data_IF_365723702944
#
_entry.id   IF_365723702944
#
_cell.length_a   1.000
_cell.length_b   1.000
_cell.length_c   1.000
_cell.angle_alpha   90.00
_cell.angle_beta   90.00
_cell.angle_gamma   90.00
#
_symmetry.space_group_name_H-M   'P 1'
#
loop_
_entity.id
_entity.type
_entity.pdbx_description
1 polymer ?
#
# COMPACT_ATOMS: atom_id res chain seq x y z
N UNK A 1 3.06 -4.80 -40.84
CA UNK A 1 2.92 -3.14 -41.69
C UNK A 1 4.16 -3.19 -42.53
N UNK A 2 4.64 -3.92 -42.65
CA UNK A 2 6.21 -4.09 -43.70
C UNK A 2 5.39 -4.24 -45.11
N UNK A 3 4.81 -5.32 -45.06
CA UNK A 3 3.96 -5.54 -46.26
C UNK A 3 3.24 -5.02 -46.65
N UNK A 4 2.43 -4.10 -45.94
CA UNK A 4 1.21 -2.78 -46.30
C UNK A 4 2.30 -2.08 -46.70
N UNK A 5 3.45 -1.22 -46.46
CA UNK A 5 3.89 -0.02 -46.88
C UNK A 5 4.44 -0.50 -48.26
N UNK A 6 4.75 -2.01 -48.66
CA UNK A 6 5.28 -2.19 -49.79
C UNK A 6 4.82 -2.70 -50.86
N UNK A 7 3.47 -2.30 -50.27
CA UNK A 7 2.31 -3.55 -51.47
C UNK A 7 1.72 -2.89 -53.07
N UNK A 8 2.71 -1.99 -53.42
CA UNK A 8 3.08 -1.08 -54.70
C UNK A 8 4.06 -1.52 -55.17
N UNK A 9 5.16 -2.19 -54.58
CA UNK A 9 6.85 -2.40 -55.33
C UNK A 9 6.99 -3.83 -55.85
N UNK A 10 6.26 -4.62 -54.35
CA UNK A 10 6.44 -6.15 -54.32
C UNK A 10 4.84 -6.88 -54.30
N UNK A 11 4.68 -8.20 -55.29
CA UNK A 11 3.97 -9.17 -54.72
C UNK A 11 3.01 -9.32 -53.63
N UNK A 12 2.27 -9.12 -53.11
CA UNK A 12 1.63 -9.40 -51.50
C UNK A 12 2.17 -11.04 -51.21
N UNK A 13 1.79 -11.69 -52.44
CA UNK A 13 1.99 -13.36 -51.92
C UNK A 13 3.45 -13.81 -52.23
N UNK A 14 4.81 -13.34 -52.78
CA UNK A 14 5.82 -13.04 -52.42
C UNK A 14 6.34 -12.85 -50.63
N UNK A 15 5.64 -11.73 -50.59
CA UNK A 15 6.21 -10.93 -48.84
C UNK A 15 5.95 -11.69 -48.45
N UNK A 16 4.21 -12.13 -48.14
CA UNK A 16 3.85 -13.05 -47.64
C UNK A 16 4.26 -14.24 -47.12
N UNK A 17 4.80 -15.32 -48.58
CA UNK A 17 5.75 -16.26 -48.16
C UNK A 17 6.82 -16.16 -47.63
N UNK A 18 7.62 -14.61 -47.56
CA UNK A 18 8.74 -14.59 -47.03
C UNK A 18 8.82 -14.16 -45.82
N UNK A 19 7.92 -13.60 -45.30
CA UNK A 19 7.45 -13.22 -43.79
C UNK A 19 7.02 -14.42 -43.03
N UNK A 20 6.45 -15.43 -43.65
CA UNK A 20 5.77 -16.70 -42.68
C UNK A 20 3.98 -16.09 -42.78
N UNK A 21 3.35 -15.45 -43.09
CA UNK A 21 2.24 -14.80 -42.86
C UNK A 21 1.20 -15.87 -44.05
N UNK A 22 -0.11 -15.92 -43.58
CA UNK A 22 -1.02 -16.00 -44.72
C UNK A 22 -1.29 -14.58 -45.26
N UNK A 23 -2.16 -15.50 -46.64
CA UNK A 23 -2.30 -13.72 -47.84
C UNK A 23 -3.75 -13.62 -47.01
N UNK A 24 -4.42 -14.88 -46.05
CA UNK A 24 -5.94 -13.93 -45.10
C UNK A 24 -5.65 -13.10 -44.45
N UNK A 25 -4.92 -13.45 -43.66
CA UNK A 25 -4.46 -12.48 -42.03
C UNK A 25 -4.00 -11.59 -42.70
N UNK A 26 -3.06 -11.11 -43.61
CA UNK A 26 -2.63 -10.00 -44.02
C UNK A 26 -4.00 -8.91 -44.33
N UNK A 27 -4.97 -9.49 -45.39
CA UNK A 27 -6.01 -9.14 -45.93
C UNK A 27 -7.09 -8.69 -44.45
N UNK A 28 -7.46 -9.65 -43.80
CA UNK A 28 -7.60 -9.53 -42.10
C UNK A 28 -6.91 -8.19 -41.59
N UNK A 29 -5.70 -7.87 -41.98
CA UNK A 29 -5.26 -6.92 -40.80
C UNK A 29 -5.29 -5.69 -41.63
N UNK A 30 -5.21 -5.87 -43.08
CA UNK A 30 -5.81 -4.37 -43.94
C UNK A 30 -7.22 -3.83 -43.34
N UNK A 31 -8.15 -5.00 -43.61
CA UNK A 31 -9.23 -4.30 -42.91
C UNK A 31 -9.46 -3.35 -41.78
N UNK A 32 -8.78 -3.83 -40.89
CA UNK A 32 -8.85 -3.26 -39.76
C UNK A 32 -8.14 -1.85 -39.35
N UNK A 33 -6.82 -1.74 -40.24
CA UNK A 33 -6.25 -0.85 -40.99
C UNK A 33 -6.89 0.42 -40.92
N UNK A 34 -7.15 1.53 -39.54
CA UNK A 34 -8.10 2.41 -38.89
C UNK A 34 -9.18 2.43 -38.71
N UNK A 35 -9.46 1.04 -37.97
CA UNK A 35 -10.81 0.81 -37.21
C UNK A 35 -10.12 1.23 -35.68
N UNK A 36 -10.81 2.48 -34.73
CA UNK A 36 -10.49 2.78 -33.31
C UNK A 36 -10.14 1.55 -32.82
N UNK A 37 -8.81 1.47 -31.97
CA UNK A 37 -8.65 0.44 -31.00
C UNK A 37 -9.50 -0.19 -29.86
N UNK A 38 -10.21 -1.05 -30.40
CA UNK A 38 -11.31 -1.65 -29.43
C UNK A 38 -11.01 -1.29 -27.69
N UNK A 39 -10.13 -1.16 -27.22
CA UNK A 39 -9.26 -0.96 -25.83
C UNK A 39 -8.96 0.40 -25.45
N UNK A 40 -9.14 1.41 -26.52
CA UNK A 40 -8.80 2.66 -26.50
C UNK A 40 -9.39 3.64 -25.37
N UNK A 41 -11.02 3.20 -25.11
CA UNK A 41 -12.12 3.99 -24.10
C UNK A 41 -11.63 3.16 -22.58
N UNK A 42 -11.31 2.17 -22.79
CA UNK A 42 -10.94 0.98 -21.26
C UNK A 42 -9.64 1.18 -21.28
N UNK A 43 -8.59 1.85 -21.49
CA UNK A 43 -7.28 2.49 -21.62
C UNK A 43 -6.99 3.66 -21.03
N UNK A 44 -7.93 5.04 -21.41
CA UNK A 44 -8.25 6.30 -21.25
C UNK A 44 -9.00 6.30 -19.37
N UNK A 45 -10.19 5.24 -19.53
CA UNK A 45 -10.47 5.22 -18.21
C UNK A 45 -8.93 4.60 -17.12
N UNK A 46 -8.59 3.55 -17.36
CA UNK A 46 -7.19 2.89 -16.61
C UNK A 46 -6.63 3.97 -16.30
N UNK A 47 -5.84 4.81 -17.34
CA UNK A 47 -5.04 5.41 -17.14
C UNK A 47 -5.15 6.84 -16.37
N UNK A 48 -6.87 7.57 -16.73
CA UNK A 48 -7.03 8.21 -15.45
C UNK A 48 -7.08 7.97 -13.68
N UNK A 49 -7.90 6.89 -13.62
CA UNK A 49 -7.57 6.44 -12.31
C UNK A 49 -6.16 6.00 -12.03
N UNK A 50 -5.55 5.60 -12.96
CA UNK A 50 -4.02 5.22 -12.44
C UNK A 50 -3.50 6.32 -11.99
N UNK A 51 -3.22 7.62 -12.78
CA UNK A 51 -3.32 9.06 -12.35
C UNK A 51 -3.51 9.08 -10.79
N UNK A 52 -4.98 9.27 -10.61
CA UNK A 52 -5.13 9.38 -9.48
C UNK A 52 -4.90 8.55 -8.56
N UNK A 53 -4.43 7.49 -8.69
CA UNK A 53 -4.09 6.48 -7.32
C UNK A 53 -2.43 6.57 -7.40
N UNK A 54 -1.75 7.67 -7.93
CA UNK A 54 -0.31 7.78 -7.98
C UNK A 54 0.56 6.67 -8.21
N UNK A 55 -0.23 6.20 -9.25
CA UNK A 55 0.30 5.36 -10.01
C UNK A 55 0.85 3.68 -9.22
N UNK A 56 0.32 3.69 -8.06
CA UNK A 56 0.16 2.60 -7.32
C UNK A 56 -0.85 0.92 -7.41
N UNK A 57 -1.88 1.52 -8.23
CA UNK A 57 -3.16 0.26 -8.72
C UNK A 57 -1.73 -0.57 -8.94
N UNK A 58 -1.96 -1.67 -9.21
CA UNK A 58 -1.97 -3.07 -10.14
C UNK A 58 -3.21 -3.82 -10.74
N UNK A 59 -3.29 -4.50 -11.35
CA UNK A 59 -4.41 -4.69 -12.24
C UNK A 59 -5.52 -5.12 -11.47
N UNK A 60 -5.46 -6.15 -10.37
CA UNK A 60 -6.52 -6.39 -9.22
C UNK A 60 -7.02 -5.02 -8.44
N UNK A 61 -6.75 -4.14 -8.02
CA UNK A 61 -6.73 -3.34 -7.64
C UNK A 61 -8.12 -2.14 -9.05
N UNK A 62 -7.56 -2.01 -10.05
CA UNK A 62 -7.67 -1.47 -11.10
C UNK A 62 -9.13 -2.48 -11.53
N UNK A 63 -8.87 -3.66 -11.55
CA UNK A 63 -10.26 -4.14 -11.72
C UNK A 63 -11.22 -4.49 -10.54
N UNK A 64 -11.00 -4.38 -9.39
CA UNK A 64 -11.91 -3.82 -8.22
C UNK A 64 -12.44 -2.72 -8.56
N UNK A 65 -11.71 -1.70 -8.92
CA UNK A 65 -12.42 -0.75 -9.13
C UNK A 65 -13.26 -0.06 -10.72
N UNK A 66 -12.99 -0.73 -11.30
CA UNK A 66 -14.06 -0.83 -12.33
C UNK A 66 -15.26 -1.75 -12.28
N UNK A 67 -15.35 -2.70 -11.38
CA UNK A 67 -16.73 -3.31 -10.44
C UNK A 67 -17.24 -2.54 -10.08
N UNK A 68 -16.77 -1.61 -9.02
CA UNK A 68 -17.56 -0.33 -8.36
C UNK A 68 -18.57 0.61 -8.94
N UNK A 69 -17.83 0.54 -10.18
CA UNK A 69 -18.13 1.38 -11.61
C UNK A 69 -18.86 0.89 -11.94
N UNK A 70 -19.50 -0.33 -12.11
CA UNK A 70 -20.57 -1.06 -12.95
C UNK A 70 -20.06 -1.57 -13.96
N UNK A 71 -18.31 -1.17 -14.43
CA UNK A 71 -18.18 -1.65 -15.74
C UNK A 71 -17.19 -3.36 -15.62
N UNK A 72 -17.94 -4.04 -16.21
CA UNK A 72 -17.31 -5.51 -16.21
C UNK A 72 -16.71 -5.95 -16.78
N UNK A 73 -15.16 -6.15 -16.61
CA UNK A 73 -14.26 -7.12 -17.16
C UNK A 73 -13.33 -8.19 -16.55
N UNK A 74 -13.14 -8.95 -17.70
CA UNK A 74 -12.32 -9.99 -17.13
C UNK A 74 -10.85 -9.22 -16.36
N UNK A 75 -10.45 -10.17 -15.38
CA UNK A 75 -9.11 -9.09 -15.08
C UNK A 75 -7.99 -9.59 -15.57
N UNK A 76 -7.77 -10.48 -16.53
CA UNK A 76 -6.62 -10.68 -17.69
C UNK A 76 -6.74 -9.58 -18.43
N UNK A 77 -8.64 -9.30 -18.95
CA UNK A 77 -7.94 -8.30 -19.89
C UNK A 77 -8.01 -6.96 -20.11
N UNK A 78 -7.87 -6.34 -18.59
CA UNK A 78 -7.75 -5.11 -17.71
C UNK A 78 -5.90 -5.51 -17.66
N UNK A 79 -5.29 -6.69 -17.32
CA UNK A 79 -3.59 -6.68 -17.37
C UNK A 79 -3.43 -6.54 -18.55
N UNK A 80 -3.75 -6.97 -19.84
CA UNK A 80 -3.87 -7.30 -20.59
C UNK A 80 -3.61 -5.56 -21.71
N UNK A 81 -4.62 -5.04 -20.94
CA UNK A 81 -4.47 -3.57 -21.79
C UNK A 81 -3.56 -2.42 -20.72
N UNK A 82 -3.85 -2.79 -19.54
CA UNK A 82 -2.35 -2.12 -18.74
C UNK A 82 -1.10 -2.64 -19.13
N UNK A 83 -0.99 -3.62 -19.82
CA UNK A 83 0.38 -3.97 -20.30
C UNK A 83 0.99 -3.29 -21.42
N UNK A 84 -0.39 -3.40 -22.37
CA UNK A 84 -0.69 -2.89 -23.83
C UNK A 84 -0.13 -0.95 -23.68
N UNK A 85 -0.77 -0.56 -23.03
CA UNK A 85 -0.71 0.54 -22.57
C UNK A 85 0.48 1.25 -21.94
N UNK A 86 0.77 0.37 -21.21
CA UNK A 86 2.24 0.92 -20.10
C UNK A 86 1.78 1.56 -18.72
N UNK A 87 0.87 0.94 -18.47
CA UNK A 87 0.10 1.78 -17.24
C UNK A 87 0.30 0.72 -16.10
N UNK A 88 1.45 0.28 -15.89
CA UNK A 88 1.38 -0.63 -14.77
C UNK A 88 2.12 0.15 -13.79
N UNK A 89 1.77 -0.71 -12.74
CA UNK A 89 2.27 -0.27 -11.35
C UNK A 89 3.64 0.03 -11.17
N UNK A 90 4.23 0.80 -10.65
CA UNK A 90 5.55 0.49 -10.30
C UNK A 90 6.05 -0.59 -8.77
N UNK A 91 6.62 -1.90 -9.22
CA UNK A 91 6.80 -2.88 -8.16
C UNK A 91 8.10 -2.82 -7.76
N UNK A 92 8.13 -2.13 -6.37
CA UNK A 92 9.11 -2.39 -5.43
C UNK A 92 10.15 -3.99 -5.53
N UNK A 93 11.20 -3.93 -5.57
CA UNK A 93 12.06 -5.70 -5.60
C UNK A 93 12.27 -5.80 -4.13
N UNK A 94 12.26 -7.42 -4.09
CA UNK A 94 12.29 -7.65 -2.38
C UNK A 94 13.74 -7.52 -2.14
N UNK A 95 13.69 -7.10 -0.88
CA UNK A 95 14.53 -7.23 -0.26
C UNK A 95 15.36 -8.40 0.16
N UNK A 96 16.82 -9.12 -0.04
CA UNK A 96 17.33 -10.23 0.77
C UNK A 96 17.68 -9.76 2.26
N UNK A 97 16.99 -11.14 3.08
CA UNK A 97 17.01 -11.06 4.54
C UNK A 97 18.15 -11.40 5.35
N UNK A 98 18.67 -10.72 6.17
CA UNK A 98 19.16 -10.06 7.29
C UNK A 98 19.35 -10.81 9.01
N UNK A 99 19.66 -12.20 9.43
CA UNK A 99 19.38 -12.77 10.34
C UNK A 99 20.53 -11.74 11.55
N UNK A 100 19.79 -11.06 12.77
CA UNK A 100 20.11 -10.61 14.07
C UNK A 100 19.84 -11.64 15.17
N UNK A 101 21.11 -11.09 16.25
CA UNK A 101 21.29 -12.07 17.16
C UNK A 101 20.28 -12.00 18.93
N UNK A 102 20.56 -12.11 19.77
CA UNK A 102 20.10 -13.07 21.06
C UNK A 102 19.22 -11.59 22.14
N UNK A 103 18.33 -11.93 22.97
CA UNK A 103 16.89 -10.67 23.45
C UNK A 103 16.88 -11.04 24.67
N UNK A 104 16.80 -9.35 25.21
CA UNK A 104 15.52 -9.52 26.45
C UNK A 104 14.80 -8.97 26.05
N UNK A 105 13.12 -9.44 26.73
CA UNK A 105 11.85 -8.81 26.50
C UNK A 105 11.10 -8.45 27.66
N UNK A 106 10.32 -7.34 28.07
CA UNK A 106 9.43 -6.31 29.41
C UNK A 106 7.95 -7.38 29.31
N UNK A 107 7.40 -7.33 27.95
CA UNK A 107 5.81 -7.86 27.70
C UNK A 107 6.23 -9.37 27.11
N UNK A 108 5.04 -10.15 27.25
CA UNK A 108 5.02 -11.07 26.62
C UNK A 108 3.90 -11.28 25.29
N UNK A 109 4.33 -11.88 24.46
CA UNK A 109 3.95 -11.46 22.98
C UNK A 109 2.20 -12.40 22.99
N UNK A 110 1.64 -11.57 23.12
CA UNK A 110 0.23 -11.94 23.36
C UNK A 110 -0.57 -11.77 22.00
N UNK A 111 -0.29 -11.30 20.99
CA UNK A 111 -0.80 -10.98 19.61
C UNK A 111 -0.12 -12.74 19.10
N UNK A 112 0.81 -13.29 19.07
CA UNK A 112 1.60 -14.69 18.56
C UNK A 112 0.92 -14.62 17.03
N UNK A 113 1.31 -13.35 16.57
CA UNK A 113 0.66 -13.34 14.99
C UNK A 113 -0.33 -13.76 14.52
N UNK A 114 -1.55 -13.62 15.53
CA UNK A 114 -2.74 -13.79 15.17
C UNK A 114 -3.27 -12.35 15.18
N UNK A 115 -3.05 -11.95 13.58
CA UNK A 115 -3.81 -10.41 13.14
C UNK A 115 -5.32 -10.63 12.88
N UNK A 116 -5.83 -10.84 13.36
CA UNK A 116 -6.97 -10.95 13.24
C UNK A 116 -8.17 -10.41 14.18
N UNK A 117 -8.71 -9.48 14.30
CA UNK A 117 -9.80 -8.74 15.33
C UNK A 117 -11.03 -9.14 14.90
N UNK A 118 -11.86 -9.21 15.91
CA UNK A 118 -13.45 -9.09 15.02
C UNK A 118 -14.02 -7.83 15.50
N UNK A 119 -13.57 -6.84 16.09
CA UNK A 119 -14.15 -5.63 15.99
C UNK A 119 -12.98 -4.56 16.25
N UNK A 120 -13.17 -3.29 15.76
CA UNK A 120 -12.17 -2.32 15.45
C UNK A 120 -11.66 -1.79 17.33
N UNK A 121 -10.66 -1.57 17.40
CA UNK A 121 -10.15 -1.12 18.31
C UNK A 121 -9.87 -2.58 19.45
N UNK A 122 -10.13 -3.59 18.61
CA UNK A 122 -9.65 -4.86 19.93
C UNK A 122 -8.34 -4.62 19.85
N UNK A 123 -7.31 -4.89 18.46
CA UNK A 123 -5.60 -5.29 18.76
C UNK A 123 -5.19 -3.79 17.64
N UNK A 124 -4.24 -3.32 18.47
CA UNK A 124 -3.52 -2.76 17.57
C UNK A 124 -2.02 -2.69 17.53
N UNK A 125 -1.51 -1.95 16.58
CA UNK A 125 -0.02 -2.48 16.04
C UNK A 125 0.14 -1.28 16.03
N UNK A 126 1.74 -1.10 16.65
CA UNK A 126 2.60 0.38 16.60
C UNK A 126 3.83 0.05 16.58
N UNK A 127 4.59 1.10 15.81
CA UNK A 127 5.77 1.01 15.35
C UNK A 127 6.42 2.37 15.07
N UNK A 128 7.62 2.85 14.80
CA UNK A 128 8.36 3.69 14.37
C UNK A 128 9.41 3.72 12.82
N UNK A 129 9.18 3.92 11.94
CA UNK A 129 9.68 4.37 10.91
C UNK A 129 10.39 5.63 10.15
N UNK A 130 11.49 5.78 10.12
CA UNK A 130 12.57 7.00 9.42
C UNK A 130 12.34 7.01 7.64
N UNK A 131 12.22 8.24 7.74
CA UNK A 131 12.17 8.96 6.14
C UNK A 131 13.13 9.76 5.64
N UNK A 132 14.07 9.55 5.04
CA UNK A 132 15.13 10.63 4.63
C UNK A 132 14.85 12.00 3.86
N UNK A 133 15.66 13.05 4.49
CA UNK A 133 15.00 14.08 3.59
C UNK A 133 16.75 14.88 3.68
N UNK A 134 16.43 15.88 2.61
CA UNK A 134 17.62 16.22 2.65
C UNK A 134 18.41 17.38 3.89
N UNK A 135 17.59 17.43 4.61
CA UNK A 135 17.89 18.29 6.44
C UNK A 135 18.28 16.99 6.96
N UNK A 136 18.15 15.85 7.24
CA UNK A 136 17.69 15.07 7.74
C UNK A 136 17.02 14.17 7.81
N UNK A 137 16.21 13.55 9.19
CA UNK A 137 15.50 12.35 9.25
C UNK A 137 14.35 12.70 9.60
N UNK A 138 13.29 12.43 9.18
CA UNK A 138 11.87 12.53 10.07
C UNK A 138 11.75 11.37 10.58
N UNK A 139 11.11 11.08 11.87
CA UNK A 139 10.74 9.79 12.60
C UNK A 139 9.23 10.19 12.20
N UNK A 140 8.72 8.66 11.89
CA UNK A 140 6.79 8.46 11.88
C UNK A 140 6.86 7.44 12.78
N UNK A 141 6.07 7.89 13.76
CA UNK A 141 5.16 7.06 14.80
C UNK A 141 3.75 6.54 14.35
N UNK A 142 3.35 5.20 14.09
CA UNK A 142 1.97 5.06 13.95
C UNK A 142 1.39 4.24 14.77
N UNK A 143 -0.02 3.99 14.95
CA UNK A 143 -1.05 3.45 15.74
C UNK A 143 -1.97 2.67 14.01
N UNK A 144 -2.15 1.08 14.38
CA UNK A 144 -2.73 0.23 13.23
C UNK A 144 -3.72 -0.83 13.73
N UNK A 145 -4.94 -0.61 13.29
CA UNK A 145 -6.02 -1.30 14.06
C UNK A 145 -5.95 -2.83 12.80
N UNK A 146 -5.96 -3.70 13.34
CA UNK A 146 -5.27 -4.63 12.64
C UNK A 146 -7.22 -5.46 12.30
N UNK A 147 -8.27 -4.61 12.82
CA UNK A 147 -9.66 -5.22 12.18
C UNK A 147 -9.58 -4.87 10.48
N UNK A 148 -9.76 -3.28 10.33
CA UNK A 148 -9.88 -2.62 9.18
C UNK A 148 -8.61 -2.47 8.30
N UNK A 149 -7.44 -2.47 9.09
CA UNK A 149 -5.96 -1.76 8.85
C UNK A 149 -6.04 -0.65 9.03
N UNK A 150 -7.44 0.34 9.41
CA UNK A 150 -6.66 2.18 8.83
C UNK A 150 -5.61 2.18 9.95
N UNK A 151 -5.08 3.26 9.64
CA UNK A 151 -4.49 3.99 10.50
C UNK A 151 -5.26 5.09 11.64
N UNK A 152 -5.10 4.93 12.75
CA UNK A 152 -6.12 5.09 13.79
C UNK A 152 -5.14 6.78 14.06
N UNK A 153 -3.79 6.17 14.13
CA UNK A 153 -3.32 8.07 14.66
C UNK A 153 -1.53 7.63 14.26
N UNK A 154 -1.40 8.77 13.47
CA UNK A 154 0.22 8.76 13.51
C UNK A 154 1.01 10.02 14.19
N UNK A 155 2.33 10.57 14.19
CA UNK A 155 2.54 11.55 14.40
C UNK A 155 4.45 11.75 13.98
N UNK A 156 4.57 12.30 13.43
CA UNK A 156 6.02 12.47 12.57
C UNK A 156 6.95 13.70 13.48
N UNK A 157 7.71 13.59 13.52
CA UNK A 157 9.28 14.21 14.72
C UNK A 157 10.64 14.52 13.69
N UNK A 158 11.09 15.20 14.04
CA UNK A 158 12.57 15.40 14.38
C UNK A 158 13.83 14.07 14.66
N UNK A 159 12.99 13.98 16.13
CA UNK A 159 14.07 13.46 17.08
C UNK A 159 13.08 12.01 17.39
N UNK A 160 13.74 10.60 17.61
CA UNK A 160 13.25 9.69 17.79
C UNK A 160 13.16 9.35 19.03
N UNK A 161 12.35 10.01 20.15
CA UNK A 161 12.01 10.32 21.36
C UNK A 161 10.70 9.70 21.97
N UNK A 162 10.70 8.68 23.03
CA UNK A 162 9.35 8.03 23.89
C UNK A 162 8.39 9.28 23.92
N UNK A 163 8.56 10.72 23.71
CA UNK A 163 7.55 11.26 23.75
C UNK A 163 6.40 11.12 21.89
N UNK A 164 7.66 10.46 21.13
CA UNK A 164 6.93 10.32 19.36
C UNK A 164 5.98 9.39 20.18
N UNK A 165 5.78 8.63 20.82
CA UNK A 165 5.26 7.23 20.92
C UNK A 165 4.24 7.71 21.56
N UNK A 166 4.85 8.42 23.07
CA UNK A 166 3.20 8.33 23.80
C UNK A 166 2.42 9.85 23.04
N UNK A 167 3.10 10.77 22.83
CA UNK A 167 2.01 11.68 22.41
C UNK A 167 1.04 10.97 21.00
N UNK A 168 1.72 9.78 20.36
CA UNK A 168 0.52 8.83 19.11
C UNK A 168 -0.38 8.17 19.77
N UNK A 169 0.12 7.40 21.26
CA UNK A 169 -1.23 6.79 22.31
C UNK A 169 -2.50 7.70 21.98
N UNK A 170 -1.46 8.79 22.68
CA UNK A 170 -2.75 9.69 23.33
C UNK A 170 -3.98 10.52 21.76
N UNK A 171 -3.05 10.47 20.81
CA UNK A 171 -4.02 10.47 19.45
C UNK A 171 -4.83 10.02 19.58
N UNK A 172 -4.26 8.66 19.51
CA UNK A 172 -5.35 7.40 19.14
C UNK A 172 -6.34 7.04 20.20
N UNK A 173 -6.03 7.42 21.58
CA UNK A 173 -6.97 7.78 22.81
C UNK A 173 -8.07 8.50 22.48
N UNK A 174 -7.52 9.76 21.87
CA UNK A 174 -8.54 10.37 21.38
C UNK A 174 -9.36 11.01 20.96
N UNK A 175 -9.12 9.99 19.68
CA UNK A 175 -10.10 10.39 17.82
C UNK A 175 -10.90 8.81 18.53
N UNK A 176 -10.69 7.81 19.14
CA UNK A 176 -11.72 6.49 19.28
C UNK A 176 -12.00 6.56 20.31
N UNK A 177 -12.09 7.51 21.47
CA UNK A 177 -12.40 7.08 22.84
C UNK A 177 -14.04 6.39 23.12
N UNK A 178 -14.91 6.72 22.61
CA UNK A 178 -16.34 6.07 22.34
C UNK A 178 -16.25 4.70 22.18
N UNK A 179 -15.03 4.41 21.35
CA UNK A 179 -15.43 2.98 20.48
C UNK A 179 -14.13 1.95 21.15
N UNK A 180 -13.31 2.62 22.33
CA UNK A 180 -12.46 1.56 22.78
C UNK A 180 -12.81 0.27 22.99
N UNK A 181 -12.76 -0.93 22.67
CA UNK A 181 -13.20 -1.82 23.37
C UNK A 181 -12.44 -2.17 25.10
N UNK A 182 -13.29 -2.92 25.88
CA UNK A 182 -12.93 -2.67 27.43
C UNK A 182 -11.14 -3.31 27.14
N UNK A 183 -10.67 -3.99 26.60
CA UNK A 183 -9.48 -4.93 26.13
C UNK A 183 -8.93 -4.52 25.36
N UNK A 184 -8.34 -3.60 24.95
CA UNK A 184 -7.91 -2.77 23.88
C UNK A 184 -6.08 -3.49 24.36
N UNK A 185 -5.75 -4.18 23.25
CA UNK A 185 -4.63 -4.65 23.13
C UNK A 185 -3.24 -3.96 22.04
N UNK A 186 -2.09 -3.43 22.39
CA UNK A 186 -1.40 -2.93 21.66
C UNK A 186 -0.22 -3.73 21.96
N UNK A 187 0.04 -3.83 20.19
CA UNK A 187 1.26 -4.87 20.05
C UNK A 187 2.50 -3.70 19.46
N UNK A 188 3.65 -3.88 20.10
CA UNK A 188 5.03 -3.18 19.60
C UNK A 188 5.90 -4.06 18.93
N UNK A 189 6.98 -3.92 18.31
CA UNK A 189 8.63 -4.34 18.96
C UNK A 189 9.29 -3.86 20.62
N UNK A 190 10.79 -4.23 20.29
CA UNK A 190 11.11 -3.80 21.62
C UNK A 190 12.03 -2.76 21.96
N UNK A 191 11.36 -1.77 20.97
CA UNK A 191 12.18 -0.26 20.76
C UNK A 191 12.65 -0.01 22.33
N UNK A 192 13.40 1.11 22.60
CA UNK A 192 13.43 1.51 24.12
C UNK A 192 12.28 2.21 24.03
N UNK A 193 11.66 3.10 23.11
CA UNK A 193 10.27 3.85 23.30
C UNK A 193 9.51 2.97 24.38
N UNK A 194 9.28 2.13 23.84
CA UNK A 194 8.15 0.89 24.29
C UNK A 194 8.63 -0.01 25.16
N UNK A 195 9.49 0.32 25.69
CA UNK A 195 10.43 -0.42 27.27
C UNK A 195 10.47 0.73 28.13
N UNK A 196 10.06 1.96 28.11
CA UNK A 196 10.29 2.79 28.80
C UNK A 196 9.42 3.25 30.01
N UNK A 197 9.54 3.83 31.09
CA UNK A 197 8.45 3.40 32.53
C UNK A 197 7.46 4.80 31.42
N UNK A 198 7.57 5.30 30.92
CA UNK A 198 6.62 6.53 30.30
C UNK A 198 5.76 5.71 29.73
N UNK A 199 6.06 5.17 28.71
CA UNK A 199 5.20 3.78 28.08
C UNK A 199 4.55 3.43 28.97
N UNK A 200 4.87 2.06 30.17
CA UNK A 200 4.05 1.37 31.19
C UNK A 200 3.30 2.30 31.82
N UNK A 201 3.56 3.79 32.02
CA UNK A 201 2.38 4.32 32.79
C UNK A 201 1.18 5.07 31.79
N UNK A 202 1.54 5.25 30.42
CA UNK A 202 0.52 5.73 29.50
C UNK A 202 0.05 4.57 29.54
N UNK A 203 0.03 3.35 29.40
CA UNK A 203 -0.29 1.93 29.01
C UNK A 203 -1.34 1.53 30.38
N UNK A 204 -0.76 1.88 31.71
CA UNK A 204 -1.98 1.61 32.92
C UNK A 204 -2.93 2.60 32.63
N UNK A 205 -2.71 3.89 32.78
CA UNK A 205 -3.15 4.83 32.81
C UNK A 205 -4.48 4.86 31.89
N UNK A 206 -4.27 4.10 29.97
CA UNK A 206 -5.60 3.90 29.30
C UNK A 206 -6.26 2.77 29.56
N UNK A 207 -5.93 1.80 30.69
CA UNK A 207 -6.00 0.49 30.13
C UNK A 207 -5.87 -0.99 29.14
N UNK A 208 -4.47 0.10 28.65
CA UNK A 208 -4.15 -0.93 27.44
C UNK A 208 -3.66 -2.31 28.15
N UNK A 209 -3.67 -3.06 27.29
CA UNK A 209 -2.87 -3.99 27.12
C UNK A 209 -1.58 -4.56 26.99
N UNK A 210 -0.41 -4.19 26.79
CA UNK A 210 0.82 -4.04 26.33
C UNK A 210 0.95 -5.31 26.13
N UNK A 211 1.55 -5.74 24.27
CA UNK A 211 1.92 -7.05 23.67
C UNK A 211 3.78 -6.67 23.22
N UNK A 212 4.37 -7.21 23.03
CA UNK A 212 5.42 -7.00 22.57
C UNK A 212 5.92 -8.40 21.46
N UNK A 213 6.80 -7.98 20.51
CA UNK A 213 7.43 -8.76 19.84
C UNK A 213 8.81 -9.84 19.96
N UNK A 214 8.96 -10.65 19.75
CA UNK A 214 10.24 -11.37 20.21
C UNK A 214 11.27 -11.06 19.46
N UNK A 215 12.55 -10.39 20.64
CA UNK A 215 13.41 -10.22 19.78
C UNK A 215 13.89 -10.05 18.25
N UNK A 216 13.91 -9.43 17.37
CA UNK A 216 14.89 -10.12 16.24
C UNK A 216 14.28 -10.96 15.15
N UNK A 217 12.44 -11.19 15.88
CA UNK A 217 11.40 -11.28 15.12
C UNK A 217 10.51 -10.47 14.29
N UNK A 218 10.93 -9.93 13.08
CA UNK A 218 10.01 -9.24 12.48
C UNK A 218 8.57 -9.62 12.01
N UNK A 219 8.51 -10.81 12.09
CA UNK A 219 7.28 -11.47 11.54
C UNK A 219 6.38 -11.14 12.96
N UNK A 220 6.45 -10.74 13.94
CA UNK A 220 5.58 -10.56 15.27
C UNK A 220 5.32 -9.05 15.23
N UNK A 221 5.40 -8.14 14.39
CA UNK A 221 4.94 -6.82 13.96
C UNK A 221 4.88 -6.52 12.37
N UNK A 222 5.11 -7.76 11.85
CA UNK A 222 4.67 -7.58 10.32
C UNK A 222 3.54 -6.64 9.81
N UNK A 223 2.63 -6.58 10.57
CA UNK A 223 1.23 -5.68 9.89
C UNK A 223 2.17 -3.87 10.26
N UNK A 224 2.54 -3.61 11.17
CA UNK A 224 3.07 -2.26 11.28
C UNK A 224 4.20 -1.77 9.98
N UNK A 225 5.28 -3.09 10.05
CA UNK A 225 6.20 -2.89 8.23
C UNK A 225 5.65 -2.85 7.43
N UNK A 226 4.58 -3.69 6.92
CA UNK A 226 3.73 -3.85 6.06
C UNK A 226 3.35 -2.74 5.53
N UNK A 227 2.66 -1.41 6.74
CA UNK A 227 2.15 -0.12 5.95
C UNK A 227 3.36 0.63 6.20
N UNK A 228 4.31 0.54 6.62
CA UNK A 228 5.45 1.24 6.12
C UNK A 228 6.43 1.08 5.04
N UNK A 229 5.91 -0.34 4.47
CA UNK A 229 6.14 -0.81 3.33
C UNK A 229 5.45 -0.03 2.23
N UNK A 230 4.25 0.01 2.52
CA UNK A 230 3.46 0.54 1.02
C UNK A 230 4.04 2.20 1.07
N UNK A 231 3.44 2.35 2.70
CA UNK A 231 3.91 4.37 2.28
C UNK A 231 5.55 4.68 1.27
N UNK A 232 6.64 3.66 2.11
CA UNK A 232 7.69 4.13 1.25
C UNK A 232 7.75 3.78 -0.11
N UNK A 233 7.01 2.92 -0.51
CA UNK A 233 6.92 2.14 -1.64
C UNK A 233 6.00 3.35 -2.66
N UNK A 234 4.75 3.13 -2.24
CA UNK A 234 3.93 3.94 -2.94
C UNK A 234 4.07 5.53 -2.61
N UNK A 235 4.60 6.38 -2.12
CA UNK A 235 4.68 7.56 -2.04
C UNK A 235 6.20 8.00 -1.71
N UNK A 236 7.24 7.71 -0.54
CA UNK A 236 8.37 7.94 -0.25
C UNK A 236 9.34 8.05 -1.62
N UNK A 237 9.68 6.71 -1.68
CA UNK A 237 10.65 6.44 -2.81
C UNK A 237 10.66 6.81 -3.93
N UNK A 238 9.44 7.51 -4.32
CA UNK A 238 9.14 8.14 -5.92
C UNK A 238 9.15 9.39 -5.66
N UNK A 239 10.12 10.16 -4.97
CA UNK A 239 10.44 11.63 -4.81
C UNK A 239 11.47 11.69 -3.93
N UNK A 240 12.52 12.64 -4.68
CA UNK A 240 13.33 13.54 -4.05
C UNK A 240 12.91 13.88 -2.91
N UNK A 241 12.99 13.92 -1.60
CA UNK A 241 12.33 14.33 -0.39
C UNK A 241 13.41 15.66 0.61
N UNK A 242 12.95 16.93 -0.12
CA UNK A 242 14.30 17.79 0.33
C UNK A 242 13.73 18.31 1.77
N UNK A 243 12.86 18.79 2.25
CA UNK A 243 12.77 19.31 3.70
C UNK A 243 11.68 18.30 4.30
N UNK A 244 12.07 18.33 5.66
CA UNK A 244 11.12 17.87 7.21
C UNK A 244 9.60 18.44 6.72
N UNK A 245 9.32 19.34 6.33
CA UNK A 245 8.04 20.09 5.97
C UNK A 245 7.47 19.26 4.90
N UNK A 246 8.15 19.26 3.95
CA UNK A 246 7.51 18.37 2.48
C UNK A 246 7.52 16.78 2.95
N UNK A 247 8.27 15.94 3.56
CA UNK A 247 7.67 14.69 4.76
C UNK A 247 6.96 15.16 4.71
N UNK A 248 6.58 15.86 5.79
CA UNK A 248 4.95 15.81 6.46
C UNK A 248 4.11 15.96 5.78
N UNK A 249 3.77 16.42 5.01
CA UNK A 249 2.52 16.48 4.13
C UNK A 249 2.40 15.64 3.26
N UNK A 250 3.65 15.34 2.50
CA UNK A 250 3.97 13.73 2.10
C UNK A 250 2.97 12.36 2.57
N UNK A 251 3.33 11.74 4.19
CA UNK A 251 3.02 11.61 5.11
C UNK A 251 1.52 11.62 5.57
N UNK A 252 1.21 12.97 5.40
CA UNK A 252 -0.52 13.59 5.63
C UNK A 252 -1.76 12.98 4.55
N UNK A 253 -1.04 13.82 3.26
CA UNK A 253 -1.55 13.53 1.99
C UNK A 253 -2.21 11.70 2.16
N UNK A 254 -0.70 11.29 2.38
CA UNK A 254 -0.60 9.27 1.66
C UNK A 254 -1.64 8.91 3.12
N UNK A 255 -1.63 9.21 3.90
CA UNK A 255 -2.11 8.65 5.14
C UNK A 255 -3.72 8.90 4.88
N UNK A 256 -4.38 9.84 4.45
CA UNK A 256 -5.54 10.81 4.15
C UNK A 256 -6.06 9.48 3.14
N UNK A 257 -5.34 9.17 2.03
CA UNK A 257 -5.54 8.40 0.74
C UNK A 257 -5.37 7.10 1.33
N UNK A 258 -4.84 6.47 1.80
CA UNK A 258 -4.59 5.25 2.67
C UNK A 258 -5.96 4.65 3.44
N UNK A 259 -6.18 5.65 4.17
CA UNK A 259 -7.82 5.32 4.88
C UNK A 259 -9.10 5.40 4.26
N UNK A 260 -9.12 6.40 3.25
CA UNK A 260 -10.49 7.11 2.78
C UNK A 260 -10.79 6.04 1.64
N UNK A 261 -9.37 6.22 0.67
CA UNK A 261 -9.83 5.24 -1.08
C UNK A 261 -8.50 4.08 -1.42
N UNK A 262 -7.63 4.28 -0.80
CA UNK A 262 -6.60 2.46 -1.03
C UNK A 262 -7.40 1.90 -0.84
N UNK A 263 -7.91 0.88 -1.99
CA UNK A 263 -8.47 -0.23 -1.63
C UNK A 263 -7.73 -1.56 -1.44
N UNK A 264 -8.20 -2.29 -0.49
CA UNK A 264 -7.38 -3.55 0.09
C UNK A 264 -8.06 -4.51 -0.61
N UNK A 265 -6.64 -5.61 -1.23
CA UNK A 265 -7.42 -6.57 -1.79
C UNK A 265 -8.09 -7.39 -1.43
N UNK A 266 -8.19 -7.66 0.11
CA UNK A 266 -8.81 -8.40 0.99
C UNK A 266 -10.06 -8.00 1.29
N UNK A 267 -10.63 -6.75 1.18
CA UNK A 267 -11.86 -6.63 1.35
C UNK A 267 -12.62 -5.87 0.32
N UNK A 268 -11.50 -5.56 -0.57
CA UNK A 268 -12.50 -4.72 -1.69
C UNK A 268 -12.56 -3.20 -1.36
N UNK A 269 -12.39 -2.87 -0.03
CA UNK A 269 -12.50 -1.61 0.49
C UNK A 269 -11.64 -0.70 0.74
N UNK A 270 -11.80 0.51 1.23
CA UNK A 270 -10.62 0.81 1.72
C UNK A 270 -10.75 0.97 3.25
N UNK A 271 -9.53 1.35 4.19
CA UNK A 271 -9.91 1.15 5.46
C UNK A 271 -10.40 1.39 6.12
N UNK A 272 -11.11 2.96 6.82
CA UNK A 272 -12.28 3.63 6.60
C UNK A 272 -13.55 3.31 6.47
N UNK A 273 -14.08 2.95 5.20
CA UNK A 273 -15.20 2.52 4.25
C UNK A 273 -15.42 0.91 5.39
N UNK A 274 -14.51 0.00 5.52
CA UNK A 274 -14.80 -0.93 6.15
C UNK A 274 -15.17 -0.87 7.61
N UNK A 275 -14.57 0.40 8.37
CA UNK A 275 -15.24 0.29 9.53
C UNK A 275 -16.40 0.91 9.82
N UNK A 276 -16.65 1.57 8.71
CA UNK A 276 -18.32 2.29 9.09
C UNK A 276 -19.67 1.62 8.59
N UNK A 277 -18.97 0.09 7.96
CA UNK A 277 -19.93 -0.49 7.43
C UNK A 277 -20.16 -2.26 8.29
N UNK A 278 -19.83 -1.65 9.66
CA UNK A 278 -19.55 -2.41 10.23
C UNK A 278 -20.58 -2.50 11.64
#
# INVERSE_FOLDING_TARGET
MVIYRHKERYPISVMCQFFGVSRSGYYDFCKRIGDPESDAELAELLRSQHERCRQTYGYRRMWLWLEKQGIHHNPKTVLRVMKKYNILAEIRRPRKWVQMGQQIHKYKNLLNRDFHADASNQKWVTDISYIHTDEGVVYLSIIRDLYDNSIVAYKTAVQQTVNLVLDTIRLAMKAEKKRIAAELQLHSDQGFQYTSQGYFNLTQEYGITPSMSRRGNCYDNAMAENFFSILKTECIYRQKIRTFQQAKELIDDFIDFYNHERIQLKTGEAPLAQRLSA
#
